data_IF_761637176463
#
_entry.id   IF_761637176463
#
_cell.length_a   1.000
_cell.length_b   1.000
_cell.length_c   1.000
_cell.angle_alpha   90.00
_cell.angle_beta   90.00
_cell.angle_gamma   90.00
#
_symmetry.space_group_name_H-M   'P 1'
#
loop_
_entity.id
_entity.type
_entity.pdbx_description
1 polymer ?
#
# COMPACT_ATOMS: atom_id res chain seq x y z
N UNK A 1 -41.46 58.37 -67.13
CA UNK A 1 -40.36 58.40 -67.83
C UNK A 1 -40.18 59.51 -66.45
N UNK A 2 -38.42 59.06 -65.88
CA UNK A 2 -37.14 59.82 -65.84
C UNK A 2 -37.12 58.59 -64.47
N UNK A 3 -35.63 58.31 -64.31
CA UNK A 3 -35.06 57.49 -64.02
C UNK A 3 -34.49 57.87 -62.60
N UNK A 4 -34.48 57.13 -61.73
CA UNK A 4 -33.89 57.47 -60.27
C UNK A 4 -32.18 56.87 -60.59
N UNK A 5 -30.67 56.95 -60.35
CA UNK A 5 -30.03 56.46 -60.08
C UNK A 5 -28.87 56.57 -58.90
N UNK A 6 -29.48 56.10 -57.78
CA UNK A 6 -28.42 56.46 -56.55
C UNK A 6 -28.54 54.82 -55.86
N UNK A 7 -28.39 53.73 -56.36
CA UNK A 7 -27.97 52.74 -55.23
C UNK A 7 -26.37 52.84 -54.65
N UNK A 8 -26.43 53.54 -53.58
CA UNK A 8 -25.28 53.16 -52.61
C UNK A 8 -24.68 52.42 -52.13
N UNK A 9 -23.62 50.96 -52.65
CA UNK A 9 -23.10 49.90 -51.79
C UNK A 9 -22.95 50.53 -50.47
N UNK A 10 -23.66 49.86 -49.48
CA UNK A 10 -23.08 49.63 -48.37
C UNK A 10 -21.77 48.55 -47.99
N UNK A 11 -20.78 48.86 -47.70
CA UNK A 11 -19.73 48.11 -47.55
C UNK A 11 -20.05 47.86 -45.63
N UNK A 12 -20.61 46.79 -45.42
CA UNK A 12 -20.57 46.52 -43.90
C UNK A 12 -19.02 45.74 -43.30
N UNK A 13 -18.37 46.25 -43.36
CA UNK A 13 -17.36 45.93 -42.27
C UNK A 13 -17.27 45.23 -41.35
N UNK A 14 -17.14 44.08 -41.34
CA UNK A 14 -17.20 42.99 -40.33
C UNK A 14 -16.00 42.77 -39.61
N UNK A 15 -15.96 43.34 -38.61
CA UNK A 15 -14.59 43.56 -37.71
C UNK A 15 -14.74 41.98 -36.74
N UNK A 16 -14.17 40.80 -37.24
CA UNK A 16 -13.69 39.60 -36.20
C UNK A 16 -12.83 39.67 -35.60
N UNK A 17 -13.59 40.24 -34.24
CA UNK A 17 -12.87 40.14 -32.63
C UNK A 17 -12.32 38.85 -32.77
N UNK A 18 -11.26 37.92 -33.23
CA UNK A 18 -10.33 37.15 -32.66
C UNK A 18 -10.17 37.00 -31.26
N UNK A 19 -10.71 37.24 -30.31
CA UNK A 19 -10.96 36.55 -28.92
C UNK A 19 -9.96 35.61 -28.68
N UNK A 20 -8.41 35.69 -28.89
CA UNK A 20 -7.43 34.77 -28.12
C UNK A 20 -7.62 34.75 -26.37
N UNK A 21 -8.24 33.47 -26.19
CA UNK A 21 -8.60 32.98 -24.76
C UNK A 21 -6.88 32.26 -24.79
N UNK A 22 -6.11 33.37 -24.01
CA UNK A 22 -4.75 32.49 -23.40
C UNK A 22 -5.06 31.49 -22.67
N UNK A 23 -5.44 30.37 -22.75
CA UNK A 23 -5.40 29.25 -21.14
C UNK A 23 -4.01 29.48 -21.11
N UNK A 24 -3.78 30.06 -19.85
CA UNK A 24 -2.91 30.00 -19.02
C UNK A 24 -2.92 28.85 -18.19
N UNK A 25 -2.38 28.17 -18.46
CA UNK A 25 -2.36 26.43 -17.36
C UNK A 25 -1.76 26.81 -16.48
N UNK A 26 -2.12 27.71 -15.68
CA UNK A 26 -1.18 27.35 -14.04
C UNK A 26 -0.53 25.85 -13.56
N UNK A 27 0.54 25.70 -13.96
CA UNK A 27 1.01 24.56 -13.28
C UNK A 27 1.52 24.54 -12.33
N UNK A 28 0.44 23.78 -11.56
CA UNK A 28 0.46 23.79 -10.02
C UNK A 28 1.95 23.37 -9.52
N UNK A 29 2.52 24.14 -9.22
CA UNK A 29 3.90 23.45 -8.31
C UNK A 29 3.77 22.24 -7.83
N UNK A 30 4.64 21.73 -8.33
CA UNK A 30 4.37 20.15 -7.44
C UNK A 30 5.31 20.12 -6.51
N UNK A 31 3.96 20.17 -5.43
CA UNK A 31 4.02 19.81 -3.75
C UNK A 31 5.13 18.77 -3.39
N UNK A 32 6.30 19.40 -2.95
CA UNK A 32 7.78 18.99 -2.67
C UNK A 32 7.16 17.92 -1.51
N UNK A 33 7.48 17.11 -1.69
CA UNK A 33 7.35 15.68 -0.17
C UNK A 33 7.82 16.11 0.59
N UNK A 34 6.86 16.06 1.82
CA UNK A 34 7.95 16.48 2.97
C UNK A 34 9.04 15.37 3.44
N UNK A 35 10.41 15.58 3.98
CA UNK A 35 11.13 14.71 3.51
C UNK A 35 10.63 14.12 4.69
N UNK A 36 11.06 12.70 4.53
CA UNK A 36 11.22 11.59 5.85
C UNK A 36 11.88 11.67 6.98
N UNK A 37 11.79 11.37 8.18
CA UNK A 37 12.62 11.81 9.31
C UNK A 37 13.32 10.52 9.12
N UNK A 38 14.83 11.30 9.46
CA UNK A 38 16.34 10.24 9.90
C UNK A 38 16.20 9.10 9.56
N UNK A 39 16.71 8.30 8.94
CA UNK A 39 16.77 7.06 9.11
C UNK A 39 15.51 6.09 8.27
N UNK A 40 14.41 6.89 7.86
CA UNK A 40 13.60 6.38 6.90
C UNK A 40 14.09 6.62 5.31
N UNK A 41 13.51 6.17 4.54
CA UNK A 41 13.21 5.64 3.14
C UNK A 41 12.18 5.51 2.49
N UNK A 42 11.93 5.58 1.28
CA UNK A 42 10.73 5.21 0.76
C UNK A 42 11.09 3.69 -0.46
N UNK A 43 10.75 3.05 0.32
CA UNK A 43 11.50 1.27 -0.40
C UNK A 43 10.79 1.61 -1.79
N UNK A 44 9.81 1.83 -2.01
CA UNK A 44 9.34 2.18 -3.41
C UNK A 44 9.94 2.79 -4.48
N UNK A 45 11.08 3.75 -4.36
CA UNK A 45 11.89 4.55 -4.80
C UNK A 45 13.29 3.76 -5.02
N UNK A 46 13.72 2.97 -3.85
CA UNK A 46 14.82 2.49 -3.78
C UNK A 46 14.98 0.64 -3.87
N UNK A 47 13.70 -0.10 -3.94
CA UNK A 47 13.57 -1.07 -4.29
C UNK A 47 13.62 -1.63 -5.83
N UNK A 48 14.61 -1.67 -7.09
CA UNK A 48 14.14 -1.86 -8.25
C UNK A 48 12.85 -2.93 -8.14
N UNK A 49 12.64 -2.59 -8.93
CA UNK A 49 10.84 -3.45 -9.41
C UNK A 49 9.91 -4.18 -8.25
N UNK A 50 10.42 -3.38 -6.90
CA UNK A 50 9.44 -3.06 -5.98
C UNK A 50 7.59 -3.17 -5.93
N UNK A 51 6.50 -3.80 -6.31
CA UNK A 51 5.59 -3.48 -6.51
C UNK A 51 4.99 -2.79 -5.25
N UNK A 52 4.38 -1.73 -5.27
CA UNK A 52 3.57 -0.98 -4.02
C UNK A 52 2.43 -0.95 -4.09
N UNK A 53 1.51 -1.93 -3.11
CA UNK A 53 0.11 -1.55 -3.39
C UNK A 53 -0.34 -1.62 -1.94
N UNK A 54 -0.72 -0.02 -1.12
CA UNK A 54 -0.61 -0.22 0.61
C UNK A 54 -2.09 -0.33 0.33
N UNK A 55 -2.48 -1.11 0.80
CA UNK A 55 -3.82 -1.46 1.21
C UNK A 55 -4.19 -0.62 2.23
N UNK A 56 -3.72 0.22 3.38
CA UNK A 56 -4.51 0.77 4.29
C UNK A 56 -4.65 2.73 3.80
N UNK A 57 -4.09 2.60 2.07
CA UNK A 57 -3.96 3.86 1.57
C UNK A 57 -5.57 3.87 1.41
N UNK A 58 -6.10 2.76 0.50
CA UNK A 58 -7.33 2.76 0.08
C UNK A 58 -8.63 1.94 0.92
N UNK A 59 -9.65 1.68 0.23
CA UNK A 59 -10.84 0.97 1.10
C UNK A 59 -10.66 -0.82 1.06
N UNK A 60 -9.94 -1.32 0.20
CA UNK A 60 -9.16 -2.50 -0.30
C UNK A 60 -8.56 -3.58 1.27
N UNK A 61 -9.04 -2.98 2.28
CA UNK A 61 -8.77 -3.64 3.42
C UNK A 61 -9.52 -4.23 4.62
N UNK A 62 -9.54 -4.76 5.76
CA UNK A 62 -11.03 -5.07 6.47
C UNK A 62 -11.96 -4.22 7.04
N UNK A 63 -11.33 -2.95 7.50
CA UNK A 63 -11.91 -2.03 8.20
C UNK A 63 -12.68 -1.77 6.77
N UNK A 64 -12.17 -1.15 5.38
CA UNK A 64 -13.29 -1.03 4.21
C UNK A 64 -12.94 0.67 3.95
N UNK A 65 -12.36 1.07 4.58
CA UNK A 65 -11.90 3.08 4.09
C UNK A 65 -10.41 2.61 4.28
N UNK A 66 -10.21 4.21 3.91
CA UNK A 66 -8.80 4.48 4.57
C UNK A 66 -8.92 4.60 5.70
N UNK A 67 -7.22 4.33 5.85
CA UNK A 67 -7.24 4.37 7.02
C UNK A 67 -6.10 5.81 7.52
N UNK A 68 -6.05 5.64 8.66
CA UNK A 68 -5.64 7.21 9.12
C UNK A 68 -3.77 7.17 9.39
N UNK A 69 -3.69 8.66 8.98
CA UNK A 69 -2.00 8.24 8.81
C UNK A 69 -1.64 8.04 7.41
N UNK A 70 -2.36 7.53 6.07
CA UNK A 70 -2.15 7.05 5.35
C UNK A 70 -2.40 8.24 4.52
N UNK A 71 -1.19 9.18 4.00
CA UNK A 71 -1.97 10.22 3.09
C UNK A 71 -1.03 9.81 1.64
N UNK A 72 -0.78 8.91 1.46
CA UNK A 72 -0.20 8.81 0.16
C UNK A 72 0.23 6.73 0.26
N UNK A 73 0.23 6.48 -1.08
CA UNK A 73 0.18 5.04 -1.54
C UNK A 73 1.98 4.71 -1.49
N UNK A 74 2.42 4.69 0.02
CA UNK A 74 4.35 4.54 -0.29
C UNK A 74 4.54 3.72 0.27
N UNK A 75 5.50 2.68 0.57
CA UNK A 75 6.28 1.90 1.37
C UNK A 75 7.28 2.54 1.70
N UNK A 76 6.92 2.94 2.84
CA UNK A 76 8.09 3.73 3.96
C UNK A 76 8.68 2.61 4.85
N UNK A 77 10.38 2.49 5.15
CA UNK A 77 10.70 1.55 6.03
C UNK A 77 12.30 2.14 6.65
N UNK A 78 12.42 1.75 7.55
CA UNK A 78 13.84 2.15 8.24
C UNK A 78 15.02 1.40 6.65
N UNK A 79 15.94 2.65 6.73
CA UNK A 79 17.08 2.31 5.58
C UNK A 79 17.68 1.26 5.56
N UNK A 80 18.40 0.18 6.98
CA UNK A 80 18.68 -0.99 6.67
C UNK A 80 17.45 -1.98 6.61
N UNK A 81 16.44 -1.97 6.99
CA UNK A 81 15.51 -2.84 6.35
C UNK A 81 15.25 -2.42 5.09
N UNK A 82 14.98 -1.36 4.34
CA UNK A 82 14.56 -1.19 2.73
C UNK A 82 15.70 -1.72 2.12
N UNK A 83 17.14 -1.61 2.74
CA UNK A 83 18.36 -1.88 1.88
C UNK A 83 18.51 -3.64 1.93
N UNK A 84 18.18 -4.40 3.14
CA UNK A 84 17.77 -5.80 3.46
C UNK A 84 16.52 -6.31 2.04
N UNK A 85 15.99 -5.48 1.51
CA UNK A 85 14.50 -5.88 1.20
C UNK A 85 14.81 -5.86 -0.15
N UNK A 86 15.95 -4.55 -0.59
CA UNK A 86 16.32 -4.96 -2.28
C UNK A 86 17.03 -6.02 -2.04
N UNK A 87 18.33 -6.29 -1.36
CA UNK A 87 18.52 -7.56 -1.67
C UNK A 87 17.81 -8.93 -1.87
N UNK A 88 17.08 -9.47 -0.98
CA UNK A 88 15.61 -10.17 -1.63
C UNK A 88 15.34 -9.96 -2.66
N UNK A 89 14.70 -9.08 -3.36
CA UNK A 89 14.26 -8.54 -4.48
C UNK A 89 15.22 -8.70 -5.55
N UNK A 90 16.16 -8.92 -5.56
CA UNK A 90 17.82 -9.20 -6.65
C UNK A 90 17.47 -10.67 -6.52
N UNK A 91 17.46 -11.35 -5.34
CA UNK A 91 17.84 -13.18 -5.73
C UNK A 91 16.42 -13.65 -6.37
N UNK A 92 14.91 -13.24 -5.92
CA UNK A 92 13.92 -13.26 -6.51
C UNK A 92 13.96 -12.85 -7.92
N UNK A 93 14.41 -11.81 -8.05
CA UNK A 93 14.59 -11.43 -9.55
C UNK A 93 15.04 -12.58 -10.85
N UNK A 94 16.47 -13.04 -10.01
CA UNK A 94 16.88 -14.09 -10.91
C UNK A 94 16.47 -15.25 -11.09
N UNK A 95 15.38 -15.31 -10.48
CA UNK A 95 14.25 -16.80 -10.72
C UNK A 95 12.59 -16.38 -11.17
N UNK A 96 12.77 -15.44 -12.19
CA UNK A 96 11.83 -14.31 -12.36
C UNK A 96 10.74 -14.52 -11.67
N UNK A 97 11.34 -14.15 -10.53
CA UNK A 97 9.77 -13.44 -8.96
C UNK A 97 10.07 -12.13 -8.34
N UNK A 98 9.30 -11.46 -8.16
CA UNK A 98 9.28 -9.95 -7.64
C UNK A 98 8.51 -9.99 -6.63
N UNK A 99 8.54 -9.16 -5.47
CA UNK A 99 7.87 -8.71 -4.78
C UNK A 99 6.96 -7.79 -4.04
N UNK A 100 5.58 -7.89 -3.89
CA UNK A 100 4.71 -6.91 -3.96
C UNK A 100 4.13 -6.78 -2.50
N UNK A 101 4.22 -5.26 -1.83
CA UNK A 101 4.41 -5.08 -0.34
C UNK A 101 2.51 -4.70 -0.21
N UNK A 102 2.09 -4.67 0.80
CA UNK A 102 0.99 -4.73 1.66
C UNK A 102 0.84 -3.32 2.43
N UNK A 103 1.73 -3.37 3.60
CA UNK A 103 2.19 -2.72 4.40
C UNK A 103 3.30 -2.52 4.94
N UNK A 104 4.12 -1.47 5.41
CA UNK A 104 5.39 -1.34 5.27
C UNK A 104 5.21 -0.17 6.44
N UNK A 105 5.59 0.91 7.26
CA UNK A 105 5.73 1.86 8.20
C UNK A 105 4.25 1.73 8.53
N UNK A 106 3.36 1.67 9.70
CA UNK A 106 2.14 2.29 10.04
C UNK A 106 2.50 3.12 11.38
N UNK A 107 1.60 4.31 11.19
CA UNK A 107 1.92 5.24 12.01
C UNK A 107 0.95 4.59 13.17
N UNK A 108 1.21 5.03 14.16
CA UNK A 108 0.50 4.76 15.50
C UNK A 108 -0.96 4.89 15.36
N UNK A 109 -1.57 6.11 15.04
CA UNK A 109 -2.75 6.49 14.90
C UNK A 109 -3.72 5.80 13.40
N UNK A 110 -2.53 5.00 12.70
CA UNK A 110 -3.35 4.05 12.01
C UNK A 110 -4.07 2.60 13.16
N UNK A 111 -2.75 2.45 14.18
CA UNK A 111 -3.40 1.12 15.08
C UNK A 111 -4.29 1.72 15.90
N UNK A 112 -4.47 2.73 15.92
CA UNK A 112 -5.38 3.74 17.05
C UNK A 112 -6.99 3.32 16.10
N UNK A 113 -6.69 3.66 14.61
CA UNK A 113 -8.01 3.91 14.16
C UNK A 113 -8.50 2.13 13.56
N UNK A 114 -7.59 1.40 13.65
CA UNK A 114 -7.82 -0.01 13.84
C UNK A 114 -8.58 -0.98 15.20
N UNK A 115 -8.06 -0.23 16.05
CA UNK A 115 -8.44 -0.16 17.73
C UNK A 115 -10.05 0.54 17.69
N UNK A 116 -10.34 1.70 17.33
CA UNK A 116 -11.53 2.32 17.30
C UNK A 116 -12.70 1.47 16.68
N UNK A 117 -12.12 0.72 15.01
CA UNK A 117 -12.84 0.39 14.27
C UNK A 117 -13.36 -0.93 15.50
N UNK A 118 -12.66 -1.80 15.86
CA UNK A 118 -12.54 -3.26 16.70
C UNK A 118 -13.81 -2.92 17.82
N UNK A 119 -13.68 -1.70 18.32
CA UNK A 119 -14.48 -1.48 19.26
C UNK A 119 -16.13 -0.94 18.42
N UNK A 120 -16.18 -0.94 17.11
CA UNK A 120 -17.30 -0.69 16.77
C UNK A 120 -18.22 -1.79 16.39
N UNK A 121 -18.87 -2.44 17.19
CA UNK A 121 -19.27 -4.55 17.21
C UNK A 121 -19.81 -4.07 16.03
N UNK A 122 -20.72 -2.99 15.33
CA UNK A 122 -21.82 -3.47 14.15
C UNK A 122 -21.43 -3.34 12.83
N UNK A 123 -20.11 -2.46 13.06
CA UNK A 123 -19.51 -1.85 11.55
C UNK A 123 -18.53 -3.51 11.16
N UNK A 124 -20.00 -4.60 10.14
CA UNK A 124 -19.15 -5.66 9.79
C UNK A 124 -19.25 -5.93 8.61
N UNK A 125 -18.94 -4.45 7.51
CA UNK A 125 -19.25 -4.15 6.03
C UNK A 125 -18.37 -5.36 5.61
N UNK A 126 -16.92 -5.57 5.80
CA UNK A 126 -15.95 -6.36 5.22
C UNK A 126 -15.72 -7.92 6.15
N UNK A 127 -16.38 -8.35 7.23
CA UNK A 127 -16.74 -9.79 7.88
C UNK A 127 -16.67 -10.81 6.97
N UNK A 128 -17.64 -10.72 5.62
CA UNK A 128 -17.42 -11.97 4.62
C UNK A 128 -16.45 -12.14 4.20
N UNK A 129 -15.03 -11.07 3.64
CA UNK A 129 -13.80 -11.29 3.26
C UNK A 129 -13.09 -11.15 4.25
N UNK A 130 -12.86 -10.76 5.38
CA UNK A 130 -11.25 -11.07 5.61
C UNK A 130 -11.58 -11.30 6.96
N UNK A 131 -12.58 -11.56 7.40
CA UNK A 131 -12.93 -12.76 9.20
C UNK A 131 -14.42 -13.28 9.30
N UNK A 132 -14.94 -13.92 8.25
CA UNK A 132 -16.14 -14.68 8.46
C UNK A 132 -16.40 -14.97 9.60
N UNK A 133 -15.25 -16.12 10.29
CA UNK A 133 -15.54 -17.09 11.25
C UNK A 133 -15.25 -16.38 12.41
N UNK A 134 -15.01 -15.37 12.33
CA UNK A 134 -14.76 -14.52 14.17
C UNK A 134 -15.36 -13.93 14.25
N UNK A 135 -15.67 -13.65 15.27
CA UNK A 135 -16.71 -12.41 16.04
C UNK A 135 -15.78 -11.28 16.51
N UNK A 136 -16.19 -10.14 16.39
CA UNK A 136 -15.60 -8.86 15.95
C UNK A 136 -15.32 -8.57 17.12
N UNK A 137 -16.14 -9.43 18.21
CA UNK A 137 -15.79 -8.77 19.90
C UNK A 137 -14.16 -10.03 20.41
N UNK A 138 -13.79 -10.89 19.85
CA UNK A 138 -12.89 -11.86 20.40
C UNK A 138 -11.40 -11.42 18.88
N UNK A 139 -11.59 -10.29 18.40
CA UNK A 139 -10.32 -9.62 17.59
C UNK A 139 -9.21 -9.58 18.40
N UNK A 140 -9.59 -8.98 19.39
CA UNK A 140 -8.03 -8.80 20.32
C UNK A 140 -7.67 -9.65 21.41
N UNK A 141 -8.81 -10.54 21.85
CA UNK A 141 -8.10 -12.01 22.40
C UNK A 141 -7.89 -13.15 21.27
N UNK A 142 -8.11 -12.89 19.85
CA UNK A 142 -7.44 -13.92 19.14
C UNK A 142 -6.07 -13.37 18.80
N UNK A 143 -5.86 -12.10 19.01
CA UNK A 143 -4.62 -11.49 18.41
C UNK A 143 -4.86 -10.74 17.36
N UNK A 144 -5.78 -10.79 16.68
CA UNK A 144 -5.95 -10.15 15.19
C UNK A 144 -5.69 -8.68 15.14
N UNK A 145 -5.69 -8.17 16.69
CA UNK A 145 -5.94 -6.47 16.97
C UNK A 145 -5.31 -6.30 17.37
N UNK A 146 -4.19 -5.41 17.76
CA UNK A 146 -3.57 -4.70 18.79
C UNK A 146 -2.91 -3.85 19.07
N UNK A 147 -3.07 -2.96 20.17
CA UNK A 147 -2.95 -1.40 20.22
C UNK A 147 -0.91 -1.31 20.11
N UNK A 148 -0.37 -2.10 20.24
CA UNK A 148 0.88 -1.93 19.58
C UNK A 148 1.50 -2.81 18.20
N UNK A 149 2.07 -2.13 17.03
CA UNK A 149 2.50 -3.10 15.97
C UNK A 149 3.77 -2.68 16.01
N UNK A 150 4.23 -3.90 15.48
CA UNK A 150 5.84 -4.08 15.14
C UNK A 150 5.63 -2.87 13.77
N UNK A 151 4.98 -2.84 12.69
CA UNK A 151 4.81 -1.75 11.60
C UNK A 151 5.41 -0.49 12.10
N UNK A 152 4.63 0.25 13.27
CA UNK A 152 5.37 1.56 13.53
C UNK A 152 6.71 1.99 14.27
N UNK A 153 7.29 0.62 14.09
CA UNK A 153 9.24 0.78 14.56
C UNK A 153 9.47 1.30 13.20
N UNK A 154 8.88 0.92 12.07
CA UNK A 154 9.64 1.03 10.74
C UNK A 154 10.52 0.05 10.18
N UNK A 155 10.12 -1.24 10.81
CA UNK A 155 11.29 -2.20 9.73
C UNK A 155 10.65 -3.94 9.62
N UNK A 156 8.93 -3.30 9.94
CA UNK A 156 8.22 -4.61 9.74
C UNK A 156 7.53 -4.18 8.23
N UNK A 157 6.99 -5.29 7.30
CA UNK A 157 6.26 -5.20 6.40
C UNK A 157 6.03 -6.13 6.05
N UNK A 158 4.47 -6.31 5.03
CA UNK A 158 3.41 -7.14 4.51
C UNK A 158 3.76 -7.30 3.04
N UNK A 159 4.17 -8.59 2.76
CA UNK A 159 4.09 -8.50 1.34
C UNK A 159 3.81 -10.07 0.65
N UNK A 160 3.83 -10.32 -0.38
CA UNK A 160 3.54 -11.28 -1.46
C UNK A 160 4.62 -11.47 -2.70
N UNK A 161 4.87 -12.57 -3.04
CA UNK A 161 5.41 -13.15 -4.28
C UNK A 161 4.44 -12.33 -5.51
N UNK A 162 4.82 -12.09 -6.60
CA UNK A 162 4.29 -12.14 -7.88
C UNK A 162 5.30 -12.55 -8.78
N UNK A 163 5.20 -13.15 -10.35
CA UNK A 163 5.95 -12.85 -11.53
C UNK A 163 5.87 -11.89 -12.01
N UNK A 164 7.14 -11.87 -12.25
CA UNK A 164 7.72 -10.67 -12.91
C UNK A 164 7.16 -10.63 -14.62
N UNK A 165 7.13 -11.44 -15.14
CA UNK A 165 6.25 -11.69 -16.22
C UNK A 165 5.19 -10.88 -16.34
N UNK A 166 4.18 -11.02 -15.53
CA UNK A 166 3.10 -10.41 -16.23
C UNK A 166 2.40 -9.91 -14.52
N UNK A 167 2.96 -9.92 -13.48
CA UNK A 167 2.70 -8.89 -12.27
C UNK A 167 1.40 -10.29 -11.57
N UNK A 168 1.02 -10.85 -11.57
CA UNK A 168 0.38 -11.78 -10.67
C UNK A 168 0.63 -12.08 -10.03
N UNK A 169 0.43 -12.24 -8.31
CA UNK A 169 0.79 -12.74 -7.33
C UNK A 169 0.56 -14.57 -7.73
N UNK A 170 1.26 -14.77 -6.59
CA UNK A 170 1.06 -16.23 -6.29
C UNK A 170 0.42 -16.73 -5.15
N UNK A 171 -0.58 -17.68 -5.27
CA UNK A 171 -1.21 -17.91 -4.67
C UNK A 171 -0.73 -18.48 -3.18
N UNK A 172 -1.38 -17.74 -2.32
CA UNK A 172 -1.00 -18.08 -0.61
C UNK A 172 -1.17 -18.82 -0.04
N UNK A 173 -3.00 -19.31 -0.77
CA UNK A 173 -4.00 -20.28 0.01
C UNK A 173 -5.04 -19.37 0.83
N UNK A 174 -4.68 -17.98 1.15
CA UNK A 174 -5.58 -17.17 1.96
C UNK A 174 -5.04 -15.71 1.40
N UNK A 175 -6.59 -14.85 1.53
CA UNK A 175 -5.78 -13.06 1.45
C UNK A 175 -5.08 -12.66 2.44
N UNK A 176 -4.63 -11.55 2.07
CA UNK A 176 -3.97 -10.63 2.55
C UNK A 176 -4.60 -10.58 3.70
N UNK A 177 -4.17 -9.93 5.36
CA UNK A 177 -5.22 -9.50 6.51
C UNK A 177 -6.93 -10.51 6.56
N UNK A 178 -6.38 -12.11 6.01
CA UNK A 178 -7.42 -13.11 6.32
C UNK A 178 -7.38 -13.86 7.75
N UNK A 179 -8.46 -12.84 8.65
CA UNK A 179 -8.17 -13.50 10.15
C UNK A 179 -8.76 -14.64 10.56
N UNK A 180 -7.89 -15.78 9.81
CA UNK A 180 -7.95 -17.05 9.99
C UNK A 180 -6.89 -17.88 10.51
N UNK A 181 -6.91 -19.07 10.83
CA UNK A 181 -5.48 -20.04 11.13
C UNK A 181 -5.26 -20.46 9.93
N UNK A 182 -5.85 -20.16 8.45
CA UNK A 182 -5.73 -20.48 7.25
C UNK A 182 -4.86 -19.07 7.10
N UNK A 183 -4.72 -18.47 7.47
CA UNK A 183 -3.35 -17.24 7.39
C UNK A 183 -2.00 -17.39 8.22
N UNK A 184 -2.15 -18.67 8.93
CA UNK A 184 -0.60 -19.13 9.38
C UNK A 184 -0.01 -19.75 9.04
N UNK A 185 1.17 -19.22 8.82
CA UNK A 185 2.57 -20.08 8.08
C UNK A 185 2.57 -22.22 7.80
N UNK A 186 2.18 -22.47 8.97
CA UNK A 186 2.23 -23.53 9.64
C UNK A 186 0.94 -24.33 9.23
N UNK A 187 -0.24 -23.87 8.59
CA UNK A 187 -1.47 -24.08 8.14
C UNK A 187 -1.30 -25.15 7.06
N UNK A 188 -1.81 -26.24 7.21
CA UNK A 188 -1.74 -27.40 6.15
C UNK A 188 -3.03 -27.54 5.70
N UNK A 189 -4.18 -26.44 6.01
CA UNK A 189 -5.81 -27.29 5.18
C UNK A 189 -5.36 -26.43 3.67
N UNK A 190 -4.78 -25.62 3.70
CA UNK A 190 -4.17 -24.72 2.06
C UNK A 190 -3.48 -25.70 1.01
N UNK A 191 -3.89 -25.75 0.01
CA UNK A 191 -3.20 -26.62 -0.78
C UNK A 191 -1.63 -26.59 -1.07
N UNK A 192 -1.09 -27.53 -1.38
CA UNK A 192 0.44 -27.60 -1.40
C UNK A 192 1.19 -26.92 -2.39
N UNK A 193 0.58 -26.46 -3.53
CA UNK A 193 0.83 -24.97 -4.39
C UNK A 193 1.18 -23.87 -3.11
N UNK A 194 0.29 -23.50 -2.64
CA UNK A 194 0.02 -22.13 -1.30
C UNK A 194 1.21 -22.31 -0.26
N UNK A 195 0.97 -23.89 -0.01
CA UNK A 195 2.13 -24.25 1.14
C UNK A 195 3.65 -23.93 0.27
N UNK A 196 3.85 -24.84 -0.59
CA UNK A 196 5.61 -24.03 -1.12
C UNK A 196 5.34 -22.97 -1.67
N UNK A 197 4.46 -21.85 -1.69
CA UNK A 197 5.02 -20.62 -2.28
C UNK A 197 5.14 -19.56 -1.08
N UNK A 198 4.34 -20.24 -0.20
CA UNK A 198 4.64 -19.67 1.48
C UNK A 198 6.13 -19.86 1.66
N UNK A 199 6.55 -20.92 1.73
CA UNK A 199 7.92 -21.51 2.07
C UNK A 199 9.06 -20.63 1.25
N UNK A 200 8.31 -20.28 0.42
CA UNK A 200 9.41 -20.08 -1.16
C UNK A 200 9.61 -18.83 -0.44
N UNK A 201 8.58 -17.52 0.25
CA UNK A 201 8.55 -16.25 0.56
C UNK A 201 8.95 -16.18 1.51
N UNK A 202 8.71 -17.47 2.69
CA UNK A 202 9.23 -17.15 4.11
C UNK A 202 10.86 -17.94 4.18
N UNK A 203 11.58 -18.33 3.09
CA UNK A 203 12.64 -18.79 3.07
C UNK A 203 13.77 -17.63 2.29
N UNK A 204 13.03 -16.78 1.51
CA UNK A 204 13.85 -15.64 0.45
C UNK A 204 13.77 -14.38 1.78
N UNK A 205 12.61 -14.03 2.56
CA UNK A 205 12.70 -13.09 3.88
C UNK A 205 14.04 -13.57 4.95
N UNK A 206 13.91 -15.05 4.97
CA UNK A 206 15.34 -15.51 6.66
C UNK A 206 16.19 -14.74 5.57
N UNK A 207 16.74 -15.31 4.73
CA UNK A 207 17.79 -15.26 4.07
C UNK A 207 18.24 -13.42 4.19
N UNK A 208 17.16 -12.54 3.47
CA UNK A 208 17.49 -11.07 4.04
C UNK A 208 17.29 -10.75 4.94
N UNK A 209 17.61 -11.89 6.25
CA UNK A 209 17.38 -11.26 7.55
C UNK A 209 16.58 -10.55 8.24
N UNK A 210 14.99 -10.91 7.25
CA UNK A 210 13.60 -10.80 7.98
C UNK A 210 13.30 -12.34 8.69
N UNK A 211 12.43 -11.55 10.08
CA UNK A 211 11.94 -12.90 10.98
C UNK A 211 10.18 -12.70 10.34
N UNK A 212 9.85 -14.74 10.04
CA UNK A 212 8.54 -14.40 9.64
C UNK A 212 7.70 -14.33 10.83
N UNK A 213 6.40 -13.48 11.12
CA UNK A 213 5.16 -14.26 12.25
C UNK A 213 4.29 -15.02 11.96
N UNK A 214 4.42 -15.73 12.96
CA UNK A 214 3.44 -17.59 13.55
C UNK A 214 2.36 -17.41 12.85
N UNK A 215 1.18 -16.53 12.85
CA UNK A 215 0.12 -16.35 12.53
C UNK A 215 -0.43 -15.63 10.90
N UNK A 216 0.72 -14.95 10.66
CA UNK A 216 0.27 -14.17 9.38
C UNK A 216 1.58 -14.68 8.24
N UNK A 217 1.24 -15.41 7.04
CA UNK A 217 2.23 -15.63 5.83
C UNK A 217 2.58 -14.22 5.35
N UNK A 218 2.06 -13.05 5.39
CA UNK A 218 2.97 -11.90 4.66
C UNK A 218 3.77 -11.52 5.29
N UNK A 219 3.82 -11.37 7.04
CA UNK A 219 4.25 -10.36 7.80
C UNK A 219 5.87 -10.83 8.03
N UNK A 220 6.64 -9.81 7.75
CA UNK A 220 8.29 -10.37 8.27
C UNK A 220 8.40 -8.69 9.10
N UNK A 221 9.50 -9.04 10.22
CA UNK A 221 10.24 -7.80 10.67
C UNK A 221 11.56 -8.25 10.54
N UNK A 222 12.51 -6.61 10.26
CA UNK A 222 14.04 -7.07 10.23
C UNK A 222 14.66 -7.78 11.29
N UNK A 223 15.31 -8.15 11.37
CA UNK A 223 15.87 -8.91 12.34
C UNK A 223 16.83 -7.35 13.41
N UNK A 224 17.66 -6.98 12.92
CA UNK A 224 18.62 -5.77 13.10
C UNK A 224 17.93 -4.26 12.76
N UNK A 225 16.65 -4.18 13.49
CA UNK A 225 16.24 -3.01 13.81
C UNK A 225 16.42 -2.02 14.05
N UNK A 226 16.54 -0.76 13.64
CA UNK A 226 17.28 0.09 14.35
C UNK A 226 16.65 0.91 15.25
N UNK A 227 15.32 0.75 15.09
CA UNK A 227 14.35 1.26 16.32
C UNK A 227 13.52 0.13 16.93
N UNK A 228 14.27 0.17 17.87
CA UNK A 228 13.63 -1.74 18.57
C UNK A 228 12.22 -1.52 19.49
N UNK A 229 12.79 -0.03 20.45
CA UNK A 229 11.46 0.66 21.35
C UNK A 229 11.01 1.73 20.87
N UNK A 230 10.82 2.17 19.63
CA UNK A 230 10.38 3.34 18.96
C UNK A 230 9.53 3.27 18.36
N UNK A 231 7.86 3.39 18.90
CA UNK A 231 6.77 3.34 18.00
C UNK A 231 6.32 4.65 16.99
N UNK A 232 6.46 5.22 16.09
CA UNK A 232 6.49 6.18 15.26
C UNK A 232 4.79 6.96 15.26
N UNK A 233 4.73 8.21 14.71
CA UNK A 233 3.68 8.50 14.54
C UNK A 233 3.50 9.65 13.25
N UNK A 234 4.32 9.62 12.36
CA UNK A 234 4.13 10.48 11.58
C UNK A 234 3.50 9.81 10.86
N UNK A 235 2.99 10.69 9.54
CA UNK A 235 2.21 10.49 8.34
C UNK A 235 2.83 9.94 7.37
N UNK A 236 2.60 8.57 6.28
CA UNK A 236 3.12 8.13 5.29
C UNK A 236 2.44 9.15 4.10
N UNK A 237 3.58 10.35 3.40
CA UNK A 237 2.98 11.22 2.95
C UNK A 237 3.97 10.74 1.36
#
# INVERSE_FOLDING_TARGET
>A
MIRDPWKGKRHAFLYSCCLALALLLLAQPAQAQAPLPPGFVDAGAVVDGLVVDMRYFGDKNFVGERIDGYERARCVLSAPAASALAAVQRDLAARGLGLKVFDCYRPQRAVAHFVRWAQRIDDVKRKREFYPDVDKRDLFKEGYISERSGHSRGSTVDLTLVRRADGRELDMGSLFDFFSPKSWPSDTSVDAPAQANRALLAAAMSRGGFRPYDKEWWHFTFVDEPFPDTYFDFPVR
#
